data_IF_461786246342
#
_entry.id   IF_461786246342
#
_cell.length_a   1.000
_cell.length_b   1.000
_cell.length_c   1.000
_cell.angle_alpha   90.00
_cell.angle_beta   90.00
_cell.angle_gamma   90.00
#
_symmetry.space_group_name_H-M   'P 1'
#
loop_
_entity.id
_entity.type
_entity.pdbx_description
1 polymer ?
#
# COMPACT_ATOMS: atom_id res chain seq x y z
N UNK A 1 -2.79 25.87 4.07
CA UNK A 1 -3.88 26.34 3.92
C UNK A 1 -4.37 24.78 3.37
N UNK A 2 -5.16 23.78 3.80
CA UNK A 2 -5.72 22.43 3.36
C UNK A 2 -6.81 22.83 2.43
N UNK A 3 -6.75 22.24 1.50
CA UNK A 3 -7.19 22.58 0.02
C UNK A 3 -9.36 22.15 0.64
N UNK A 4 -9.57 22.62 0.45
CA UNK A 4 -11.27 22.11 1.43
C UNK A 4 -11.70 21.27 0.20
N UNK A 5 -12.01 20.13 0.87
CA UNK A 5 -12.66 18.63 0.07
C UNK A 5 -14.17 19.58 -1.00
N UNK A 6 -14.07 19.09 -2.02
CA UNK A 6 -15.10 19.09 -2.57
C UNK A 6 -16.10 18.51 -2.93
N UNK A 7 -17.20 19.38 -2.33
CA UNK A 7 -18.81 19.13 -2.14
C UNK A 7 -19.35 17.95 -3.48
N UNK A 8 -20.06 16.88 -2.86
CA UNK A 8 -20.65 16.07 -4.41
C UNK A 8 -20.83 16.90 -4.97
N UNK A 9 -21.98 17.83 -5.16
CA UNK A 9 -22.46 19.10 -6.23
C UNK A 9 -21.06 19.27 -7.19
N UNK A 10 -20.36 19.91 -6.13
CA UNK A 10 -19.28 20.71 -7.12
C UNK A 10 -18.23 19.86 -7.69
N UNK A 11 -18.17 17.97 -7.66
CA UNK A 11 -17.66 17.16 -7.99
C UNK A 11 -18.70 17.03 -9.80
N UNK A 12 -19.87 16.51 -8.86
CA UNK A 12 -20.90 16.37 -10.68
C UNK A 12 -20.62 17.32 -11.92
N UNK A 13 -20.59 18.86 -11.22
CA UNK A 13 -20.55 19.41 -12.56
C UNK A 13 -19.34 20.06 -12.79
N UNK A 14 -18.04 19.35 -12.60
CA UNK A 14 -16.94 19.64 -12.70
C UNK A 14 -16.83 18.92 -14.53
N UNK A 15 -16.52 20.13 -15.71
CA UNK A 15 -16.08 19.57 -16.34
C UNK A 15 -14.90 18.89 -16.88
N UNK A 16 -13.92 19.39 -16.50
CA UNK A 16 -12.54 17.89 -16.22
C UNK A 16 -13.38 16.72 -15.29
N UNK A 17 -14.00 16.31 -14.41
CA UNK A 17 -14.62 15.28 -14.56
C UNK A 17 -14.98 14.77 -15.29
N UNK A 18 -15.86 15.30 -16.26
CA UNK A 18 -16.72 14.63 -17.50
C UNK A 18 -15.82 13.97 -18.24
N UNK A 19 -14.75 14.76 -18.87
CA UNK A 19 -13.46 14.31 -19.62
C UNK A 19 -12.99 13.49 -18.79
N UNK A 20 -12.75 13.48 -17.95
CA UNK A 20 -11.91 12.05 -16.88
C UNK A 20 -12.71 10.81 -17.24
N UNK A 21 -14.00 10.86 -17.39
CA UNK A 21 -15.07 9.66 -17.20
C UNK A 21 -15.32 9.54 -19.05
N UNK A 22 -15.51 10.18 -20.02
CA UNK A 22 -15.78 10.01 -21.25
C UNK A 22 -14.77 9.22 -21.90
N UNK A 23 -15.37 8.11 -22.64
CA UNK A 23 -14.73 6.20 -22.80
C UNK A 23 -14.93 5.60 -21.73
N UNK A 24 -15.36 5.99 -20.74
CA UNK A 24 -15.22 4.28 -19.25
C UNK A 24 -16.67 3.81 -19.85
N UNK A 25 -17.47 3.47 -20.59
CA UNK A 25 -18.43 2.17 -20.77
C UNK A 25 -17.83 1.45 -21.27
N UNK A 26 -16.86 1.26 -21.92
CA UNK A 26 -15.92 0.05 -22.50
C UNK A 26 -15.27 -0.82 -21.85
N UNK A 27 -15.24 -0.06 -20.26
CA UNK A 27 -13.86 -0.68 -19.53
C UNK A 27 -14.18 -1.24 -18.81
N UNK A 28 -15.64 -1.59 -17.96
CA UNK A 28 -16.05 -2.70 -17.70
C UNK A 28 -16.59 -4.05 -18.06
N UNK A 29 -15.84 -5.08 -18.32
CA UNK A 29 -16.11 -6.43 -18.73
C UNK A 29 -17.35 -7.03 -17.74
N UNK A 30 -18.07 -7.43 -18.33
CA UNK A 30 -19.39 -8.14 -17.66
C UNK A 30 -18.66 -9.74 -17.41
N UNK A 31 -18.98 -10.12 -16.27
CA UNK A 31 -18.17 -11.30 -15.36
C UNK A 31 -17.09 -11.84 -15.81
N UNK A 32 -16.16 -11.21 -15.41
CA UNK A 32 -14.47 -10.93 -15.19
C UNK A 32 -14.29 -12.76 -14.71
N UNK A 33 -13.64 -13.34 -15.81
CA UNK A 33 -13.21 -15.05 -15.01
C UNK A 33 -11.86 -14.38 -14.08
N UNK A 34 -11.91 -14.44 -13.03
CA UNK A 34 -10.75 -13.97 -12.21
C UNK A 34 -9.47 -15.12 -11.80
N UNK A 35 -10.14 -16.33 -12.02
CA UNK A 35 -9.44 -17.85 -12.00
C UNK A 35 -8.67 -17.69 -13.57
N UNK A 36 -8.97 -17.57 -14.86
CA UNK A 36 -8.71 -17.06 -15.80
C UNK A 36 -6.95 -15.97 -15.88
N UNK A 37 -7.72 -15.12 -14.97
CA UNK A 37 -7.03 -14.13 -15.34
C UNK A 37 -5.80 -14.15 -14.33
N UNK A 38 -5.41 -15.24 -13.40
CA UNK A 38 -4.45 -15.39 -12.78
C UNK A 38 -3.57 -15.93 -13.41
N UNK A 39 -3.69 -16.73 -14.68
CA UNK A 39 -2.69 -17.36 -15.80
C UNK A 39 -2.76 -16.84 -16.45
N UNK A 40 -3.47 -16.05 -17.27
CA UNK A 40 -3.19 -15.00 -18.55
C UNK A 40 -1.83 -13.82 -18.04
N UNK A 41 -0.95 -13.92 -19.03
CA UNK A 41 -0.15 -13.18 -18.54
C UNK A 41 -0.20 -11.34 -19.59
N UNK A 42 -0.07 -10.05 -19.10
CA UNK A 42 -0.22 -8.81 -20.06
C UNK A 42 0.40 -8.96 -20.52
N UNK A 43 1.14 -9.31 -22.11
CA UNK A 43 1.56 -8.86 -22.87
C UNK A 43 1.65 -7.59 -23.59
N UNK A 44 2.85 -6.63 -23.05
CA UNK A 44 2.94 -5.30 -23.19
C UNK A 44 4.44 -4.22 -23.62
N UNK A 45 5.14 -5.55 -23.81
CA UNK A 45 6.29 -5.14 -24.43
C UNK A 45 7.18 -5.02 -22.56
N UNK A 46 8.08 -4.17 -22.25
CA UNK A 46 9.08 -3.51 -21.64
C UNK A 46 7.73 -3.14 -20.19
N UNK A 47 7.71 -3.45 -19.06
CA UNK A 47 7.20 -3.14 -18.05
C UNK A 47 7.77 -1.99 -17.53
N UNK A 48 6.66 -0.71 -17.60
CA UNK A 48 7.29 0.72 -17.39
C UNK A 48 6.27 1.21 -15.98
N UNK A 49 6.87 1.95 -15.32
CA UNK A 49 6.52 1.98 -14.06
C UNK A 49 5.27 3.61 -14.41
N UNK A 50 4.24 4.16 -14.39
CA UNK A 50 4.24 5.70 -15.32
C UNK A 50 3.94 6.09 -13.63
N UNK A 51 4.41 7.52 -13.94
CA UNK A 51 4.17 8.69 -13.61
C UNK A 51 3.07 9.66 -13.53
N UNK A 52 1.79 9.85 -12.21
CA UNK A 52 1.00 10.60 -12.02
C UNK A 52 -0.45 9.71 -12.85
N UNK A 53 -1.13 10.39 -13.16
CA UNK A 53 -2.40 10.01 -13.78
C UNK A 53 -2.70 10.93 -15.24
N UNK A 54 -2.89 10.27 -16.44
CA UNK A 54 -3.14 10.63 -17.52
C UNK A 54 -4.30 11.41 -17.75
N UNK A 55 -4.73 12.83 -17.97
CA UNK A 55 -6.06 13.29 -18.41
C UNK A 55 -6.85 12.04 -18.80
N UNK A 56 -6.47 11.31 -20.36
CA UNK A 56 -7.37 10.58 -20.92
C UNK A 56 -7.55 9.24 -19.71
N UNK A 57 -8.65 8.68 -19.81
CA UNK A 57 -8.69 7.57 -19.47
C UNK A 57 -8.13 6.43 -20.10
N UNK A 58 -8.93 6.28 -21.46
CA UNK A 58 -8.31 4.94 -22.35
C UNK A 58 -6.46 5.09 -22.36
N UNK A 59 -5.88 6.15 -22.69
CA UNK A 59 -4.52 6.63 -22.32
C UNK A 59 -3.88 6.19 -21.22
N UNK A 60 -5.15 6.51 -19.74
CA UNK A 60 -4.28 5.76 -18.62
C UNK A 60 -4.66 4.51 -18.42
N UNK A 61 -5.50 3.99 -19.08
CA UNK A 61 -5.47 2.34 -18.69
C UNK A 61 -4.80 1.68 -19.60
N UNK A 62 -4.47 2.10 -20.75
CA UNK A 62 -3.56 1.77 -21.77
C UNK A 62 -1.74 1.74 -21.15
N UNK A 63 -1.45 2.75 -20.13
CA UNK A 63 -0.13 3.34 -20.00
C UNK A 63 -0.21 1.82 -18.26
N UNK A 64 -1.43 1.55 -17.71
CA UNK A 64 -1.16 0.27 -16.88
C UNK A 64 -0.60 -0.35 -17.70
N UNK A 65 -1.47 -1.06 -18.72
CA UNK A 65 -1.00 -2.33 -19.35
C UNK A 65 0.12 -1.94 -19.66
N UNK A 66 1.12 -1.37 -19.69
CA UNK A 66 2.81 -1.42 -19.81
C UNK A 66 3.01 -1.66 -18.85
N UNK A 67 2.74 -0.85 -17.51
CA UNK A 67 3.18 -1.23 -16.55
C UNK A 67 3.34 -2.36 -15.78
N UNK A 68 1.98 -3.17 -16.15
CA UNK A 68 1.52 -4.77 -15.68
C UNK A 68 2.25 -5.57 -16.62
N UNK A 69 2.77 -5.20 -17.60
CA UNK A 69 3.87 -6.49 -18.70
C UNK A 69 4.85 -7.12 -18.00
N UNK A 70 3.86 -8.23 -18.67
CA UNK A 70 4.67 -9.85 -17.72
C UNK A 70 4.20 -10.10 -16.57
N UNK A 71 2.85 -9.45 -16.02
CA UNK A 71 2.42 -10.21 -14.87
C UNK A 71 0.81 -10.66 -15.23
N UNK A 72 -0.20 -11.01 -14.47
CA UNK A 72 -0.86 -11.63 -13.99
C UNK A 72 -2.00 -10.27 -14.55
N UNK A 73 -3.15 -10.74 -15.36
CA UNK A 73 -4.19 -9.93 -16.05
C UNK A 73 -5.33 -9.68 -14.73
N UNK A 74 -4.69 -10.18 -13.98
CA UNK A 74 -6.06 -10.29 -12.44
C UNK A 74 -4.94 -8.91 -12.03
N UNK A 75 -3.87 -8.78 -12.15
CA UNK A 75 -2.98 -7.16 -11.10
C UNK A 75 -3.62 -6.12 -12.09
N UNK A 76 -3.55 -6.40 -13.62
CA UNK A 76 -4.44 -4.92 -14.41
C UNK A 76 -5.32 -5.24 -14.12
N UNK A 77 -6.17 -5.23 -13.69
CA UNK A 77 -7.66 -5.78 -13.60
C UNK A 77 -8.28 -4.99 -11.99
N UNK A 78 -6.94 -5.19 -11.59
CA UNK A 78 -7.12 -4.53 -9.52
C UNK A 78 -7.02 -3.47 -9.95
N UNK A 79 -5.89 -3.06 -10.42
CA UNK A 79 -5.44 -1.82 -10.75
C UNK A 79 -6.38 -1.00 -11.63
N UNK A 80 -6.82 -1.12 -12.74
CA UNK A 80 -7.82 -0.56 -13.57
C UNK A 80 -9.07 -0.58 -12.77
N UNK A 81 -9.52 -1.09 -11.90
CA UNK A 81 -10.73 -0.64 -10.97
C UNK A 81 -10.85 0.00 -10.26
N UNK A 82 -9.46 0.57 -9.48
CA UNK A 82 -8.80 1.60 -8.38
C UNK A 82 -8.84 2.80 -9.41
N UNK A 83 -8.45 2.68 -10.42
CA UNK A 83 -8.38 4.12 -11.46
C UNK A 83 -9.63 4.48 -11.92
N UNK A 84 -10.44 3.56 -11.87
CA UNK A 84 -12.05 3.85 -12.19
C UNK A 84 -12.85 4.29 -11.36
N UNK A 85 -12.68 3.63 -9.83
CA UNK A 85 -13.14 3.95 -8.56
C UNK A 85 -12.74 5.75 -8.16
N UNK A 86 -11.41 5.99 -8.70
CA UNK A 86 -10.62 7.40 -8.14
C UNK A 86 -11.12 7.94 -9.39
N UNK A 87 -12.03 7.84 -10.54
CA UNK A 87 -12.61 8.98 -11.38
C UNK A 87 -13.95 8.65 -11.13
N UNK A 88 -14.53 7.90 -10.17
CA UNK A 88 -16.50 7.63 -9.94
C UNK A 88 -16.88 7.43 -11.21
N UNK A 89 -16.36 6.42 -11.95
CA UNK A 89 -16.93 5.68 -13.04
C UNK A 89 -17.45 4.72 -12.52
N UNK A 90 -19.24 4.62 -12.90
CA UNK A 90 -20.12 3.79 -12.58
C UNK A 90 -19.90 3.24 -11.49
N UNK A 91 -19.36 4.32 -10.25
CA UNK A 91 -19.03 3.69 -8.95
C UNK A 91 -19.34 2.55 -7.80
N UNK A 92 -20.67 2.52 -7.89
CA UNK A 92 -21.36 1.41 -7.40
C UNK A 92 -20.87 0.28 -7.47
N UNK A 93 -20.98 0.12 -9.18
CA UNK A 93 -20.97 -1.26 -9.77
C UNK A 93 -19.38 -1.63 -9.55
N UNK A 94 -18.55 -0.31 -9.82
CA UNK A 94 -17.07 -0.57 -9.69
C UNK A 94 -16.41 -1.29 -8.32
N UNK A 95 -17.01 -0.28 -8.02
CA UNK A 95 -17.14 -0.61 -6.27
C UNK A 95 -17.47 -2.18 -5.85
N UNK A 96 -18.84 -2.59 -5.67
CA UNK A 96 -19.35 -3.89 -5.61
C UNK A 96 -17.77 -5.00 -6.54
N UNK A 97 -17.71 -4.77 -7.82
CA UNK A 97 -16.26 -5.77 -8.58
C UNK A 97 -15.21 -5.69 -7.61
N UNK A 98 -14.65 -4.37 -7.42
CA UNK A 98 -13.22 -4.54 -6.55
C UNK A 98 -13.45 -5.06 -5.17
N UNK A 99 -14.80 -5.20 -4.43
CA UNK A 99 -14.61 -5.79 -2.70
C UNK A 99 -14.90 -7.33 -3.60
N UNK A 100 -15.78 -7.53 -4.63
CA UNK A 100 -16.04 -9.18 -4.56
C UNK A 100 -14.81 -9.72 -5.35
N UNK A 101 -13.45 -8.86 -5.92
CA UNK A 101 -12.18 -9.35 -6.20
C UNK A 101 -11.20 -9.67 -5.22
N UNK A 102 -11.55 -8.87 -4.14
CA UNK A 102 -10.63 -8.86 -2.50
C UNK A 102 -11.43 -9.95 -2.02
N UNK A 103 -12.59 -10.44 -1.96
CA UNK A 103 -13.06 -11.67 -1.08
C UNK A 103 -12.75 -12.38 -1.80
N UNK A 104 -12.61 -12.60 -3.54
CA UNK A 104 -12.00 -13.88 -3.93
C UNK A 104 -10.42 -14.06 -4.04
N UNK A 105 -9.88 -13.41 -4.58
CA UNK A 105 -8.49 -13.20 -4.40
C UNK A 105 -7.65 -12.49 -3.51
N UNK A 106 -7.79 -11.91 -2.75
CA UNK A 106 -6.93 -11.69 -1.44
C UNK A 106 -5.44 -12.38 -1.75
N UNK A 107 -5.16 -13.38 -1.15
CA UNK A 107 -4.12 -14.16 -1.04
C UNK A 107 -3.38 -14.08 -2.34
N UNK A 108 -3.94 -13.68 -3.46
CA UNK A 108 -3.09 -13.99 -4.56
C UNK A 108 -3.13 -12.26 -4.78
N UNK A 109 -3.44 -11.55 -4.96
CA UNK A 109 -3.03 -10.19 -4.67
C UNK A 109 -2.35 -9.68 -3.85
N UNK A 110 -2.21 -9.81 -2.28
CA UNK A 110 -1.82 -9.46 -1.12
C UNK A 110 -0.06 -10.04 -1.95
N UNK A 111 0.40 -11.52 -2.38
CA UNK A 111 1.65 -11.62 -2.63
C UNK A 111 2.05 -11.21 -3.88
N UNK A 112 1.34 -10.49 -5.24
CA UNK A 112 1.83 -10.25 -6.25
C UNK A 112 1.92 -8.72 -6.46
N UNK A 113 1.09 -8.33 -5.56
CA UNK A 113 0.66 -6.75 -5.96
C UNK A 113 2.11 -5.96 -5.01
N UNK A 114 3.02 -4.90 -5.99
CA UNK A 114 3.77 -4.10 -5.10
C UNK A 114 2.76 -3.16 -3.90
N UNK A 115 3.51 -2.50 -3.32
CA UNK A 115 3.45 -1.82 -2.22
C UNK A 115 2.28 -0.56 -2.70
N UNK A 116 3.01 0.23 -3.42
CA UNK A 116 2.27 1.66 -4.18
C UNK A 116 0.50 0.28 -4.38
N UNK A 117 0.42 -0.53 -5.12
CA UNK A 117 -1.17 -0.88 -5.37
C UNK A 117 -1.76 -1.54 -3.94
N UNK A 118 -1.18 -2.09 -3.55
CA UNK A 118 -1.44 -2.47 -2.07
C UNK A 118 -2.15 -1.01 -1.19
N UNK A 119 -0.94 -0.45 -1.07
CA UNK A 119 -1.26 0.98 -0.33
C UNK A 119 -2.57 1.62 -1.01
N UNK A 120 -2.76 1.68 -2.67
CA UNK A 120 -4.01 2.39 -3.38
C UNK A 120 -5.47 1.49 -2.87
N UNK A 121 -5.10 -0.07 -2.99
CA UNK A 121 -5.64 -0.88 -2.13
C UNK A 121 -7.01 -0.68 -0.78
N UNK A 122 -5.70 -0.60 -0.26
CA UNK A 122 -5.85 0.15 1.46
C UNK A 122 -6.94 1.48 1.59
N UNK A 123 -6.38 2.45 0.56
CA UNK A 123 -7.19 3.67 0.66
C UNK A 123 -8.33 3.95 0.17
N UNK A 124 -8.67 2.77 -0.91
CA UNK A 124 -10.51 2.22 -1.53
C UNK A 124 -10.93 1.67 -0.75
N UNK A 125 -10.25 0.67 0.44
CA UNK A 125 -10.90 0.61 1.61
C UNK A 125 -11.33 1.30 3.09
N UNK A 126 -10.52 2.20 3.15
CA UNK A 126 -10.51 3.62 3.82
C UNK A 126 -11.82 4.38 3.47
N UNK A 127 -12.01 4.82 2.58
CA UNK A 127 -13.19 5.53 1.80
C UNK A 127 -14.24 4.99 1.42
N UNK A 128 -14.00 3.41 1.02
CA UNK A 128 -15.53 2.63 0.58
C UNK A 128 -15.78 1.40 1.32
N UNK A 129 -14.96 1.04 2.61
CA UNK A 129 -15.29 -0.59 3.14
C UNK A 129 -16.65 -0.07 3.47
N UNK A 130 -17.55 -1.11 3.61
CA UNK A 130 -19.10 -1.12 4.18
C UNK A 130 -19.07 -1.13 5.67
N UNK A 131 -18.14 -1.81 6.06
CA UNK A 131 -17.87 -1.95 7.23
C UNK A 131 -16.79 -1.18 8.33
N UNK A 132 -17.46 -0.26 9.25
CA UNK A 132 -16.20 0.77 10.08
C UNK A 132 -14.84 -0.03 10.23
N UNK A 133 -14.97 -1.34 11.04
CA UNK A 133 -13.34 -1.69 10.99
C UNK A 133 -12.74 -2.08 10.00
N UNK A 134 -12.97 -2.60 8.71
CA UNK A 134 -12.58 -2.61 7.06
C UNK A 134 -11.92 -1.11 7.14
N UNK A 135 -12.57 -0.15 7.24
CA UNK A 135 -12.36 1.38 7.17
C UNK A 135 -10.91 1.58 7.87
N UNK A 136 -11.41 1.28 9.23
CA UNK A 136 -10.27 1.28 9.98
C UNK A 136 -9.13 0.39 9.81
N UNK A 137 -8.97 -0.30 9.22
CA UNK A 137 -8.38 -1.26 8.85
C UNK A 137 -7.28 -0.50 7.59
N UNK A 138 -8.01 -0.04 6.50
CA UNK A 138 -7.48 0.33 5.78
C UNK A 138 -7.07 1.31 5.69
N UNK A 139 -7.62 2.62 6.45
CA UNK A 139 -6.68 3.52 7.17
C UNK A 139 -5.08 3.44 8.08
N UNK A 140 -5.35 1.99 8.56
CA UNK A 140 -4.07 2.00 9.03
C UNK A 140 -3.06 1.65 8.27
N UNK A 141 -3.33 0.78 7.42
CA UNK A 141 -2.36 0.27 6.16
C UNK A 141 -1.48 1.73 5.60
N UNK A 142 -2.68 2.73 5.12
CA UNK A 142 -2.62 3.81 4.33
C UNK A 142 -1.59 4.53 5.21
N UNK A 143 -1.61 4.69 6.49
CA UNK A 143 -0.92 5.77 7.21
C UNK A 143 0.51 5.27 7.68
N UNK A 144 0.70 3.73 7.76
CA UNK A 144 1.70 3.23 7.66
C UNK A 144 2.71 3.10 6.89
N UNK A 145 2.20 2.47 5.70
CA UNK A 145 3.03 3.30 3.74
C UNK A 145 3.30 4.39 3.88
N UNK A 146 2.27 5.49 3.99
CA UNK A 146 2.41 6.92 3.86
C UNK A 146 3.79 7.31 4.94
N UNK A 147 4.01 6.81 6.40
CA UNK A 147 4.52 7.78 7.08
C UNK A 147 5.81 6.92 6.77
N UNK A 148 6.27 5.73 6.42
CA UNK A 148 7.62 5.70 6.11
C UNK A 148 8.15 5.70 4.86
N UNK A 149 7.21 6.44 3.26
CA UNK A 149 7.88 6.52 2.26
C UNK A 149 8.17 7.85 3.09
N UNK A 150 7.46 8.78 3.63
CA UNK A 150 7.95 10.44 3.91
C UNK A 150 8.94 10.58 4.79
N UNK A 151 9.60 9.16 5.61
CA UNK A 151 10.98 8.82 6.51
C UNK A 151 11.97 8.62 5.52
N UNK A 152 11.48 7.65 4.55
CA UNK A 152 12.59 7.09 3.18
C UNK A 152 12.74 8.45 2.04
N UNK A 153 11.89 9.29 1.90
CA UNK A 153 12.06 10.49 1.54
C UNK A 153 12.88 11.32 1.61
N UNK A 154 12.45 11.67 3.05
CA UNK A 154 13.45 12.74 4.04
C UNK A 154 15.03 12.03 3.76
N UNK A 155 14.85 10.66 3.84
CA UNK A 155 16.56 9.98 3.51
C UNK A 155 17.01 10.25 2.92
N UNK A 156 16.42 9.98 1.51
CA UNK A 156 16.66 10.02 0.07
C UNK A 156 17.27 11.49 -0.40
N UNK A 157 16.76 12.25 -0.16
CA UNK A 157 16.64 13.88 0.08
C UNK A 157 18.15 14.38 0.54
N UNK A 158 18.34 14.02 1.91
CA UNK A 158 19.79 14.25 2.51
C UNK A 158 20.35 13.14 2.32
N UNK A 159 20.41 12.18 1.74
CA UNK A 159 21.53 11.30 0.78
C UNK A 159 21.69 10.53 2.17
N UNK A 160 21.09 10.67 3.31
CA UNK A 160 21.05 9.55 3.96
C UNK A 160 20.99 7.76 3.54
N UNK A 161 20.94 7.34 2.63
CA UNK A 161 20.95 6.31 1.87
C UNK A 161 22.17 5.45 1.91
N UNK A 162 23.18 6.03 1.60
CA UNK A 162 24.40 6.16 1.75
C UNK A 162 25.34 6.00 3.04
N UNK A 163 24.49 6.26 4.13
CA UNK A 163 24.88 6.89 6.01
C UNK A 163 25.38 4.76 6.06
N UNK A 164 26.08 4.63 6.64
CA UNK A 164 26.39 3.39 7.46
C UNK A 164 25.80 3.35 8.87
N UNK A 165 25.44 2.22 9.30
CA UNK A 165 25.51 2.46 11.22
C UNK A 165 26.50 2.52 11.79
N UNK A 166 26.66 3.48 12.78
CA UNK A 166 27.77 3.82 13.65
C UNK A 166 27.69 2.90 14.74
N UNK A 167 28.28 2.03 15.04
CA UNK A 167 28.66 1.20 16.23
C UNK A 167 28.44 1.82 17.29
N UNK A 168 29.67 3.19 17.64
CA UNK A 168 29.56 3.95 18.61
C UNK A 168 28.59 4.46 19.31
N UNK A 169 27.42 4.95 18.66
CA UNK A 169 26.23 5.15 18.56
C UNK A 169 24.88 4.14 19.22
N UNK A 170 25.18 3.01 18.30
CA UNK A 170 24.38 1.95 19.38
C UNK A 170 24.46 1.21 20.00
N UNK A 171 26.81 1.35 20.60
CA UNK A 171 26.36 0.41 21.72
C UNK A 171 26.21 1.71 23.20
N UNK A 172 26.07 3.18 22.84
CA UNK A 172 25.71 4.32 23.14
C UNK A 172 24.35 4.17 24.40
N UNK A 173 23.54 3.71 23.11
CA UNK A 173 21.92 3.51 23.12
C UNK A 173 21.68 2.46 24.24
N UNK A 174 22.65 1.21 24.97
CA UNK A 174 22.35 0.40 25.89
C UNK A 174 22.61 1.32 26.75
N UNK A 175 23.34 2.09 26.99
CA UNK A 175 23.38 3.04 28.54
C UNK A 175 22.55 4.06 28.54
N UNK A 176 22.79 4.84 27.89
CA UNK A 176 21.89 5.78 27.68
C UNK A 176 20.39 6.35 26.84
N UNK A 177 19.85 7.33 27.49
CA UNK A 177 18.47 7.53 27.10
C UNK A 177 18.98 8.54 26.06
N UNK A 178 18.38 8.80 24.76
CA UNK A 178 19.36 9.66 23.74
C UNK A 178 17.88 10.23 23.45
N UNK A 179 17.41 11.31 23.55
CA UNK A 179 16.30 12.17 23.46
C UNK A 179 16.21 12.37 22.16
N UNK A 180 14.94 12.45 21.26
CA UNK A 180 14.30 13.32 20.43
C UNK A 180 13.13 14.51 20.38
N UNK A 181 12.42 14.16 19.81
CA UNK A 181 11.33 15.35 20.23
C UNK A 181 10.00 14.79 21.48
N UNK A 182 9.51 16.31 22.04
CA UNK A 182 8.08 16.03 22.68
C UNK A 182 8.42 14.99 23.73
N UNK A 183 9.79 14.44 24.50
CA UNK A 183 10.27 13.60 25.10
C UNK A 183 10.05 12.06 24.93
N UNK A 184 9.94 12.02 23.88
CA UNK A 184 10.03 11.07 22.62
C UNK A 184 11.74 10.24 22.83
N UNK A 185 12.62 9.28 22.78
CA UNK A 185 14.18 8.72 22.29
C UNK A 185 14.13 8.14 21.03
N UNK A 186 15.27 7.77 20.86
CA UNK A 186 15.40 7.18 20.44
C UNK A 186 15.01 5.45 20.55
N UNK A 187 14.64 4.95 19.09
CA UNK A 187 14.90 3.33 19.21
C UNK A 187 15.86 2.70 19.78
N UNK A 188 15.58 1.65 20.94
CA UNK A 188 16.56 1.38 21.27
C UNK A 188 17.35 0.03 20.66
N UNK A 189 18.04 -0.29 19.48
CA UNK A 189 17.93 -1.43 18.78
C UNK A 189 18.35 -2.68 19.95
N UNK A 190 18.00 -3.75 20.00
CA UNK A 190 18.48 -4.99 20.47
C UNK A 190 18.02 -5.09 21.64
N UNK A 191 17.10 -4.14 22.63
CA UNK A 191 15.96 -4.21 23.56
C UNK A 191 14.97 -3.53 23.47
N UNK A 192 14.82 -2.70 22.85
CA UNK A 192 13.16 -1.89 23.14
C UNK A 192 12.00 -2.71 22.46
N UNK A 193 11.06 -2.22 23.10
CA UNK A 193 9.96 -3.10 22.58
C UNK A 193 8.72 -2.68 22.26
N UNK A 194 9.34 -1.32 21.72
CA UNK A 194 7.76 -0.56 20.89
C UNK A 194 7.51 -1.05 19.79
N UNK A 195 8.15 -1.43 19.05
CA UNK A 195 7.74 -2.15 17.44
C UNK A 195 6.93 -3.62 17.62
N UNK A 196 7.09 -4.28 18.72
CA UNK A 196 7.15 -5.65 19.02
C UNK A 196 5.62 -5.78 19.91
N UNK A 197 5.49 -4.41 20.96
CA UNK A 197 4.23 -4.15 21.43
C UNK A 197 2.77 -3.60 20.07
N UNK A 198 3.41 -3.09 19.50
CA UNK A 198 2.55 -2.29 18.16
C UNK A 198 2.35 -3.51 16.99
N UNK A 199 3.11 -4.52 16.72
CA UNK A 199 3.09 -5.74 16.20
C UNK A 199 2.10 -6.45 16.89
N UNK A 200 1.90 -6.81 18.18
CA UNK A 200 0.68 -8.04 18.74
C UNK A 200 -0.44 -7.14 18.68
N UNK A 201 -0.46 -5.99 18.91
CA UNK A 201 -1.95 -5.01 19.04
C UNK A 201 -2.47 -4.78 17.49
N UNK A 202 -1.85 -4.99 16.37
CA UNK A 202 -2.28 -5.22 15.05
C UNK A 202 -2.33 -6.66 14.44
N UNK A 203 -2.03 -7.57 15.23
CA UNK A 203 -2.64 -8.97 15.23
C UNK A 203 -3.77 -9.53 14.88
N UNK A 204 -4.98 -8.80 15.95
CA UNK A 204 -6.17 -9.23 16.07
C UNK A 204 -6.94 -8.38 13.99
N UNK A 205 -6.05 -7.47 14.24
CA UNK A 205 -6.76 -6.98 12.70
C UNK A 205 -5.75 -6.99 11.07
N UNK A 206 -4.81 -8.00 11.68
CA UNK A 206 -4.04 -8.50 10.53
C UNK A 206 -5.23 -10.08 9.57
N UNK A 207 -6.14 -10.79 10.43
CA UNK A 207 -6.98 -11.63 10.85
C UNK A 207 -8.23 -10.77 10.10
N UNK A 208 -8.76 -9.78 10.05
CA UNK A 208 -10.11 -8.56 9.90
C UNK A 208 -10.35 -8.58 8.22
N UNK A 209 -10.37 -9.84 7.71
CA UNK A 209 -10.84 -10.02 5.79
C UNK A 209 -9.89 -9.69 4.96
N UNK A 210 -10.37 -8.96 3.67
CA UNK A 210 -9.38 -8.48 3.19
C UNK A 210 -8.60 -7.52 3.63
N UNK A 211 -9.17 -6.60 3.98
CA UNK A 211 -8.71 -5.14 4.89
C UNK A 211 -7.07 -5.36 5.65
N UNK A 212 -7.71 -6.77 6.46
CA UNK A 212 -6.92 -7.10 7.50
C UNK A 212 -5.41 -7.86 6.49
N UNK A 213 -5.62 -8.60 5.45
CA UNK A 213 -4.70 -9.32 4.86
C UNK A 213 -4.24 -7.81 3.84
N UNK A 214 -4.68 -7.18 3.43
CA UNK A 214 -3.81 -6.05 2.90
C UNK A 214 -2.25 -5.45 4.13
N UNK A 215 -3.13 -5.33 5.37
CA UNK A 215 -2.63 -4.56 6.50
C UNK A 215 -1.35 -5.27 6.74
N UNK A 216 -1.76 -7.02 6.64
CA UNK A 216 -0.59 -7.63 7.16
C UNK A 216 0.53 -7.80 6.12
N UNK A 217 0.32 -7.53 4.90
CA UNK A 217 1.08 -7.57 3.40
C UNK A 217 1.89 -6.37 3.32
N UNK A 218 1.46 -5.35 4.10
CA UNK A 218 1.71 -3.99 3.92
C UNK A 218 3.01 -3.86 4.96
N UNK A 219 2.44 -4.37 6.23
CA UNK A 219 3.59 -4.39 7.34
C UNK A 219 4.45 -5.59 7.58
N UNK A 220 4.80 -6.47 6.27
CA UNK A 220 6.08 -7.95 6.25
C UNK A 220 6.81 -7.00 5.21
N UNK A 221 6.08 -6.38 4.20
CA UNK A 221 6.79 -5.84 3.64
C UNK A 221 7.80 -4.67 4.02
N UNK A 222 7.24 -3.84 4.91
CA UNK A 222 8.10 -3.00 5.52
C UNK A 222 9.94 -3.67 6.46
N UNK A 223 9.26 -4.92 6.65
CA UNK A 223 10.25 -6.04 7.04
C UNK A 223 11.38 -6.73 6.09
N UNK A 224 10.94 -6.19 4.98
CA UNK A 224 11.96 -6.64 3.91
C UNK A 224 12.68 -5.68 2.72
N UNK A 225 12.00 -4.66 2.40
CA UNK A 225 12.09 -3.68 1.81
C UNK A 225 13.30 -3.07 2.51
N UNK A 226 14.53 -1.76 1.86
CA UNK A 226 14.80 -1.14 2.45
C UNK A 226 14.55 0.30 3.01
N UNK A 227 13.92 0.00 4.05
CA UNK A 227 12.87 1.03 5.10
C UNK A 227 13.27 0.60 6.75
N UNK A 228 13.54 1.54 7.64
CA UNK A 228 13.58 1.67 8.65
C UNK A 228 13.28 0.40 9.45
N UNK A 229 12.71 -0.35 9.00
CA UNK A 229 11.93 -0.92 10.19
C UNK A 229 12.78 -2.49 9.67
N UNK A 230 13.26 -3.02 8.46
CA UNK A 230 14.25 -3.86 7.95
C UNK A 230 14.95 -3.18 8.54
N UNK A 231 16.17 -2.25 8.25
CA UNK A 231 17.23 -1.66 8.66
C UNK A 231 17.31 -1.95 10.34
N UNK A 232 16.88 -1.56 11.06
CA UNK A 232 16.58 -1.33 12.39
C UNK A 232 16.46 -3.31 13.19
N UNK A 233 15.46 -4.10 12.17
CA UNK A 233 15.10 -5.17 12.45
C UNK A 233 17.16 -6.20 11.99
N UNK A 234 18.19 -5.75 11.12
CA UNK A 234 19.25 -6.22 10.83
C UNK A 234 19.83 -6.14 12.14
N UNK A 235 20.03 -4.89 12.44
CA UNK A 235 20.42 -4.57 13.67
C UNK A 235 20.28 -5.28 15.37
N UNK A 236 18.74 -5.98 15.19
CA UNK A 236 18.44 -6.45 16.59
C UNK A 236 18.55 -7.68 16.67
N UNK A 237 18.96 -8.30 18.04
CA UNK A 237 19.08 -9.18 18.06
C UNK A 237 18.53 -9.80 19.66
N UNK A 238 17.59 -9.63 19.99
CA UNK A 238 16.98 -9.88 21.18
C UNK A 238 15.61 -10.95 20.96
N UNK A 239 15.84 -12.19 20.55
CA UNK A 239 14.17 -12.64 19.96
C UNK A 239 12.92 -12.03 20.87
N UNK A 240 13.45 -11.97 22.08
CA UNK A 240 11.76 -11.86 22.66
C UNK A 240 10.93 -10.69 22.35
N UNK A 241 11.81 -9.61 21.70
CA UNK A 241 11.35 -8.09 21.54
C UNK A 241 11.29 -8.19 19.74
N UNK A 242 11.41 -9.07 18.98
CA UNK A 242 11.47 -8.86 17.48
C UNK A 242 9.69 -8.76 17.18
N UNK A 243 9.88 -8.12 16.40
CA UNK A 243 8.03 -7.55 15.81
C UNK A 243 7.94 -8.15 14.30
N UNK A 244 8.41 -9.14 14.04
CA UNK A 244 8.25 -9.73 13.12
C UNK A 244 7.92 -10.83 12.70
N UNK A 245 7.54 -11.27 11.71
CA UNK A 245 6.75 -13.08 11.52
C UNK A 245 8.08 -13.35 10.95
N UNK A 246 8.79 -14.69 11.11
CA UNK A 246 9.97 -15.35 10.53
C UNK A 246 9.20 -16.25 9.38
N UNK A 247 8.17 -16.37 9.31
CA UNK A 247 7.56 -17.18 8.20
C UNK A 247 7.39 -16.35 6.86
N UNK A 248 7.84 -15.06 6.85
CA UNK A 248 7.34 -14.01 5.84
C UNK A 248 8.80 -13.91 4.88
N UNK A 249 9.69 -15.34 5.11
CA UNK A 249 10.82 -15.08 4.14
C UNK A 249 11.14 -16.48 3.12
N UNK A 250 10.42 -15.84 1.60
CA UNK A 250 10.63 -15.83 0.72
C UNK A 250 9.75 -15.79 -0.66
N UNK A 251 10.36 -14.90 -1.58
CA UNK A 251 9.48 -14.94 -2.85
C UNK A 251 8.69 -15.74 -2.94
#
# INVERSE_FOLDING_TARGET
>A
MVRRRKSRFERFFSLNQHRKRWGARRHLVADPDLAAMRDRIVAAGEAVQTRGSDKSLDRHLANLRSEFSGQSELLLHHASLIVLIRREVRLAETLARFMALWTQEAGFLCRHLNLRWLISAADTFADHGSDPQARAIGMMASLLGNTVKIGESDRYIHGGESLAPMPDRIERLQTELIPLFEGTSVFTVGTDDTLRNMYWRLEPFFAAGPAGMILKAVYDRMQVNDTAFARLRALHHRDRTGWWDDGAGAP
#
